data_IF_298854082271
#
_entry.id   IF_298854082271
#
_cell.length_a   1.000
_cell.length_b   1.000
_cell.length_c   1.000
_cell.angle_alpha   90.00
_cell.angle_beta   90.00
_cell.angle_gamma   90.00
#
_symmetry.space_group_name_H-M   'P 1'
#
loop_
_entity.id
_entity.type
_entity.pdbx_description
1 polymer ?
#
# COMPACT_ATOMS: atom_id res chain seq x y z
N UNK A 1 1.15 5.17 24.32
CA UNK A 1 0.13 4.19 23.91
C UNK A 1 0.02 4.83 22.41
N UNK A 2 0.69 5.20 21.57
CA UNK A 2 0.84 6.07 20.19
C UNK A 2 0.30 5.32 19.39
N UNK A 3 -0.84 5.23 18.75
CA UNK A 3 -1.89 4.94 17.61
C UNK A 3 -0.07 4.48 16.62
N UNK A 4 -0.34 3.20 16.28
CA UNK A 4 0.59 2.64 15.13
C UNK A 4 -0.13 3.21 14.15
N UNK A 5 -1.16 3.56 13.60
CA UNK A 5 -2.11 4.21 12.44
C UNK A 5 -1.54 6.03 12.77
N UNK A 6 -1.13 6.55 13.60
CA UNK A 6 -1.14 7.58 13.69
C UNK A 6 0.34 7.96 13.17
N UNK A 7 1.65 7.09 13.31
CA UNK A 7 2.55 7.29 12.73
C UNK A 7 2.64 7.07 11.33
N UNK A 8 2.01 5.87 11.05
CA UNK A 8 1.77 5.61 9.50
C UNK A 8 1.26 6.54 8.69
N UNK A 9 0.00 7.39 9.30
CA UNK A 9 -0.18 8.48 8.60
C UNK A 9 0.58 9.75 8.81
N UNK A 10 1.45 9.87 9.67
CA UNK A 10 2.78 10.85 9.44
C UNK A 10 3.65 10.27 8.30
N UNK A 11 3.98 9.11 8.21
CA UNK A 11 4.82 8.53 7.12
C UNK A 11 4.01 8.54 6.06
N UNK A 12 2.83 8.40 5.51
CA UNK A 12 2.20 8.36 4.52
C UNK A 12 2.50 10.03 3.85
N UNK A 13 2.47 10.95 4.55
CA UNK A 13 2.11 12.43 4.66
C UNK A 13 3.64 12.77 3.89
N UNK A 14 4.61 12.35 4.82
CA UNK A 14 5.97 12.59 4.28
C UNK A 14 6.10 11.90 2.78
N UNK A 15 6.29 10.82 2.80
CA UNK A 15 6.28 10.35 1.35
C UNK A 15 5.08 10.82 0.02
N UNK A 16 4.12 11.38 0.63
CA UNK A 16 2.95 12.08 -0.81
C UNK A 16 3.88 13.48 -1.02
N UNK A 17 4.13 14.11 0.47
CA UNK A 17 4.88 15.55 0.35
C UNK A 17 6.63 15.35 -0.45
N UNK A 18 6.98 14.09 -0.31
CA UNK A 18 8.43 14.13 -1.11
C UNK A 18 8.56 13.83 -2.50
N UNK A 19 7.34 12.79 -3.15
CA UNK A 19 6.83 12.40 -4.13
C UNK A 19 6.60 14.05 -5.22
N UNK A 20 5.66 14.85 -4.01
CA UNK A 20 4.92 15.92 -4.81
C UNK A 20 6.20 16.83 -5.25
N UNK A 21 6.83 16.89 -4.73
CA UNK A 21 7.75 18.08 -4.25
C UNK A 21 9.32 17.44 -5.15
N UNK A 22 8.77 15.69 -5.43
CA UNK A 22 9.79 15.52 -6.86
C UNK A 22 9.16 15.65 -8.22
N UNK A 23 8.12 16.32 -8.36
CA UNK A 23 7.15 16.04 -9.26
C UNK A 23 6.27 14.90 -10.08
N UNK A 24 6.18 13.86 -9.03
CA UNK A 24 5.73 12.75 -8.96
C UNK A 24 3.98 12.87 -8.38
N UNK A 25 2.84 12.06 -8.67
CA UNK A 25 1.42 11.99 -8.15
C UNK A 25 1.60 10.82 -6.99
N UNK A 26 1.33 10.53 -6.02
CA UNK A 26 1.00 9.37 -4.88
C UNK A 26 -0.94 9.32 -4.09
N UNK A 27 -1.12 8.26 -4.90
CA UNK A 27 -2.48 7.90 -4.26
C UNK A 27 -2.45 6.70 -2.88
N UNK A 28 -2.93 7.50 -1.91
CA UNK A 28 -2.53 6.69 -0.57
C UNK A 28 -3.87 5.76 -1.00
N UNK A 29 -3.65 4.55 -0.52
CA UNK A 29 -4.48 3.58 -0.45
C UNK A 29 -4.81 3.25 1.31
N UNK A 30 -5.30 3.18 2.19
CA UNK A 30 -5.27 3.46 4.01
C UNK A 30 -5.98 1.64 3.60
N UNK A 31 -5.47 0.99 4.37
CA UNK A 31 -6.33 -0.37 4.92
C UNK A 31 -6.52 -0.27 6.67
N UNK A 32 -7.66 -0.59 6.84
CA UNK A 32 -8.27 -0.98 8.15
C UNK A 32 -8.17 -2.42 8.16
N UNK A 33 -7.24 -3.47 9.22
CA UNK A 33 -7.43 -4.30 9.05
C UNK A 33 -9.01 -5.05 10.12
N UNK A 34 -10.22 -4.35 10.18
CA UNK A 34 -10.81 -4.49 10.55
C UNK A 34 -12.04 -4.45 9.51
N UNK A 35 -11.88 -3.77 8.79
CA UNK A 35 -12.71 -4.13 6.92
C UNK A 35 -12.33 -5.33 6.77
N UNK A 36 -13.51 -6.10 6.39
CA UNK A 36 -13.25 -7.24 5.55
C UNK A 36 -12.58 -7.39 4.02
N UNK A 37 -13.10 -5.95 3.58
CA UNK A 37 -12.20 -5.46 1.85
C UNK A 37 -10.68 -5.83 2.07
N UNK A 38 -10.64 -5.66 3.24
CA UNK A 38 -9.10 -5.33 3.56
C UNK A 38 -7.68 -6.49 4.13
N UNK A 39 -9.23 -7.22 4.89
CA UNK A 39 -8.12 -8.48 5.23
C UNK A 39 -7.86 -9.37 4.82
N UNK A 40 -8.93 -9.70 3.10
CA UNK A 40 -8.49 -10.80 2.51
C UNK A 40 -8.49 -9.96 1.19
N UNK A 41 -7.77 -11.08 0.42
CA UNK A 41 -7.15 -10.99 -0.96
C UNK A 41 -7.84 -10.46 -2.06
N UNK A 42 -8.90 -11.11 -2.58
CA UNK A 42 -9.69 -10.66 -3.41
C UNK A 42 -11.08 -9.18 -3.03
N UNK A 43 -10.71 -8.48 -1.92
CA UNK A 43 -11.48 -7.10 -1.46
C UNK A 43 -10.15 -6.19 -1.64
N UNK A 44 -8.76 -6.48 -1.36
CA UNK A 44 -7.87 -5.59 -1.47
C UNK A 44 -7.70 -5.51 -2.82
N UNK A 45 -7.61 -6.65 -3.48
CA UNK A 45 -7.59 -6.90 -5.38
C UNK A 45 -8.34 -5.49 -5.90
N UNK A 46 -9.83 -5.45 -5.53
CA UNK A 46 -10.66 -4.87 -5.86
C UNK A 46 -10.48 -3.25 -5.58
N UNK A 47 -9.71 -3.20 -4.05
CA UNK A 47 -9.55 -1.72 -4.13
C UNK A 47 -8.50 -1.18 -4.86
N UNK A 48 -7.15 -1.75 -4.74
CA UNK A 48 -6.22 -1.56 -5.80
C UNK A 48 -6.69 -1.56 -6.87
N UNK A 49 -7.69 -1.73 -7.81
CA UNK A 49 -8.06 -2.01 -9.40
C UNK A 49 -8.75 -0.36 -9.39
N UNK A 50 -9.38 -0.05 -8.52
CA UNK A 50 -10.34 0.57 -8.05
C UNK A 50 -9.63 2.23 -8.01
N UNK A 51 -8.48 2.17 -7.47
CA UNK A 51 -7.34 2.81 -7.14
C UNK A 51 -6.89 3.56 -8.22
N UNK A 52 -5.95 2.42 -8.89
CA UNK A 52 -5.56 2.89 -10.26
C UNK A 52 -6.40 3.00 -11.43
N UNK A 53 -7.73 2.36 -11.15
CA UNK A 53 -8.51 3.00 -12.41
C UNK A 53 -8.96 3.82 -12.82
N UNK A 54 -9.22 4.40 -11.52
CA UNK A 54 -9.36 6.26 -11.79
C UNK A 54 -8.56 7.23 -12.15
N UNK A 55 -7.58 6.86 -13.00
CA UNK A 55 -7.21 8.08 -13.81
C UNK A 55 -6.98 7.95 -15.18
N UNK A 56 -7.98 6.76 -15.61
CA UNK A 56 -7.64 6.57 -17.09
C UNK A 56 -8.78 7.33 -17.84
N UNK A 57 -9.51 7.78 -17.18
CA UNK A 57 -10.54 8.88 -17.34
C UNK A 57 -10.06 10.62 -17.45
N UNK A 58 -8.66 10.38 -16.92
CA UNK A 58 -8.39 11.96 -17.08
C UNK A 58 -7.38 12.69 -17.79
N UNK A 59 -6.88 11.75 -18.75
CA UNK A 59 -6.24 12.42 -19.99
C UNK A 59 -5.68 11.80 -21.03
N UNK A 60 -5.90 11.90 -22.42
CA UNK A 60 -5.10 11.73 -23.28
C UNK A 60 -3.68 12.38 -23.78
N UNK A 61 -2.93 11.91 -22.92
CA UNK A 61 -1.38 12.45 -23.10
C UNK A 61 -0.64 12.32 -22.39
N UNK A 62 0.63 11.43 -23.15
CA UNK A 62 2.25 10.63 -23.27
C UNK A 62 1.18 9.20 -22.91
N UNK A 63 1.77 8.16 -23.26
CA UNK A 63 1.60 7.20 -22.83
C UNK A 63 2.60 6.66 -21.44
N UNK A 64 1.45 6.23 -20.53
CA UNK A 64 1.72 6.15 -19.32
C UNK A 64 2.40 4.24 -19.69
N UNK A 65 3.64 4.13 -18.86
CA UNK A 65 4.61 3.08 -18.82
C UNK A 65 3.37 1.72 -18.57
N UNK A 66 3.36 0.64 -19.56
CA UNK A 66 2.47 -0.87 -19.77
C UNK A 66 2.29 -0.71 -18.09
N UNK A 67 1.36 -0.39 -17.62
CA UNK A 67 0.87 -0.63 -16.27
C UNK A 67 0.74 0.86 -15.18
N UNK A 68 0.37 2.04 -15.92
CA UNK A 68 -0.48 3.15 -15.58
C UNK A 68 0.44 3.57 -14.20
N UNK A 69 1.34 3.24 -13.57
CA UNK A 69 2.22 3.69 -12.66
C UNK A 69 3.66 3.51 -12.08
N UNK A 70 4.46 4.33 -11.20
CA UNK A 70 5.30 3.93 -11.39
C UNK A 70 5.69 3.36 -10.65
N UNK A 71 5.25 2.41 -9.49
CA UNK A 71 5.14 1.61 -8.56
C UNK A 71 4.65 1.38 -7.42
N UNK A 72 4.74 0.50 -6.45
CA UNK A 72 3.58 0.16 -4.91
C UNK A 72 5.20 0.83 -3.78
N UNK A 73 4.80 2.06 -3.42
CA UNK A 73 5.28 2.11 -1.72
C UNK A 73 4.26 1.58 -0.22
N UNK A 74 4.97 0.30 0.03
CA UNK A 74 4.26 -0.35 1.00
C UNK A 74 4.45 -0.20 2.38
N UNK A 75 4.19 0.90 3.20
CA UNK A 75 4.57 1.12 4.80
C UNK A 75 3.75 -0.09 5.76
N UNK A 76 3.26 -1.54 5.51
CA UNK A 76 3.13 -2.12 6.35
C UNK A 76 4.56 -2.90 6.78
N UNK A 77 5.25 -3.12 6.13
CA UNK A 77 6.60 -3.62 7.26
C UNK A 77 6.98 -3.06 8.45
N UNK A 78 6.25 -1.26 8.46
CA UNK A 78 6.31 -0.70 10.14
C UNK A 78 5.63 -1.28 10.96
N UNK A 79 5.04 -1.84 10.95
CA UNK A 79 3.80 -2.50 12.15
C UNK A 79 4.52 -4.15 12.58
N UNK A 80 5.16 -4.22 13.50
CA UNK A 80 5.54 -5.08 14.18
C UNK A 80 4.65 -5.45 15.12
N UNK A 81 3.44 -5.32 15.51
CA UNK A 81 2.68 -5.80 16.41
C UNK A 81 2.79 -7.68 16.31
N UNK A 82 2.84 -8.44 17.16
CA UNK A 82 2.32 -9.57 16.85
C UNK A 82 0.74 -9.89 16.69
N UNK A 83 0.50 -10.73 15.63
CA UNK A 83 -0.73 -11.26 15.20
C UNK A 83 -1.37 -11.61 15.84
N UNK A 84 -3.13 -11.56 16.41
CA UNK A 84 -3.40 -11.75 17.72
C UNK A 84 -3.40 -14.05 17.91
N UNK A 85 -3.94 -14.37 16.41
CA UNK A 85 -4.11 -15.80 16.14
C UNK A 85 -2.86 -16.25 15.95
N UNK A 86 -1.82 -15.81 15.61
CA UNK A 86 -0.61 -16.41 14.80
C UNK A 86 1.05 -16.14 15.52
N UNK A 87 0.86 -16.90 16.65
CA UNK A 87 2.36 -16.82 17.05
C UNK A 87 3.76 -16.45 16.25
N UNK A 88 4.16 -15.24 16.56
CA UNK A 88 5.81 -15.42 15.95
C UNK A 88 5.39 -14.84 13.98
N UNK A 89 4.31 -14.38 14.12
CA UNK A 89 4.14 -13.49 13.12
C UNK A 89 3.52 -12.29 12.98
N UNK A 90 4.50 -10.97 12.32
CA UNK A 90 4.31 -9.95 12.85
C UNK A 90 2.82 -9.40 11.86
N UNK A 91 2.11 -8.55 11.95
CA UNK A 91 0.74 -8.34 11.54
C UNK A 91 1.16 -7.19 10.38
N UNK A 92 2.55 -6.31 9.77
CA UNK A 92 2.87 -6.09 8.82
C UNK A 92 3.38 -6.91 8.18
N UNK A 93 3.91 -8.26 8.17
CA UNK A 93 4.16 -9.23 7.60
C UNK A 93 3.26 -10.24 7.18
N UNK A 94 2.11 -10.29 7.93
CA UNK A 94 0.83 -10.94 7.15
C UNK A 94 0.37 -10.14 5.94
N UNK A 95 -0.22 -8.63 6.45
CA UNK A 95 -0.31 -7.17 5.90
C UNK A 95 0.34 -7.72 4.51
N UNK A 96 1.90 -7.69 4.21
CA UNK A 96 2.60 -7.51 3.35
C UNK A 96 2.37 -8.57 2.41
N UNK A 97 2.49 -9.55 2.90
CA UNK A 97 1.64 -10.91 2.60
C UNK A 97 0.35 -10.79 1.22
N UNK A 98 -0.33 -10.45 2.17
CA UNK A 98 -1.51 -10.27 1.53
C UNK A 98 -2.13 -8.90 0.47
N UNK A 99 -1.02 -7.96 0.43
CA UNK A 99 -0.66 -6.98 -0.15
C UNK A 99 -0.15 -7.76 -1.51
N UNK A 100 0.95 -8.74 -1.83
CA UNK A 100 1.82 -8.77 -2.56
C UNK A 100 0.50 -10.03 -3.97
N UNK A 101 0.12 -10.92 -2.97
CA UNK A 101 -1.31 -11.32 -3.42
C UNK A 101 -2.25 -10.91 -4.11
N UNK A 102 -2.70 -9.83 -3.31
CA UNK A 102 -3.57 -8.99 -3.63
C UNK A 102 -3.38 -8.17 -4.92
N UNK A 103 -2.32 -7.57 -4.98
CA UNK A 103 -1.33 -6.91 -6.36
C UNK A 103 -1.25 -7.90 -7.63
N UNK A 104 -0.96 -9.27 -7.78
CA UNK A 104 -1.26 -10.43 -8.42
C UNK A 104 -2.43 -10.79 -8.76
N UNK A 105 -3.45 -10.92 -8.27
CA UNK A 105 -4.78 -10.65 -8.34
C UNK A 105 -5.40 -9.26 -9.18
N UNK A 106 -4.51 -8.37 -8.69
CA UNK A 106 -5.14 -6.70 -9.85
C UNK A 106 -4.33 -6.96 -11.12
N UNK A 107 -3.68 -7.74 -11.38
CA UNK A 107 -2.66 -7.81 -12.55
C UNK A 107 -1.87 -6.35 -12.48
N UNK A 108 -1.11 -6.06 -11.24
CA UNK A 108 -0.23 -4.79 -11.04
C UNK A 108 1.13 -5.52 -11.15
N UNK A 109 2.01 -5.37 -12.27
CA UNK A 109 3.45 -5.74 -12.46
C UNK A 109 4.20 -4.70 -11.93
N UNK A 110 3.82 -3.60 -11.63
CA UNK A 110 4.74 -2.38 -11.08
C UNK A 110 5.41 -2.34 -9.98
N UNK A 111 6.86 -2.35 -9.92
CA UNK A 111 7.60 -2.56 -8.62
C UNK A 111 7.11 -2.55 -7.44
N UNK A 112 6.93 -2.95 -6.06
CA UNK A 112 6.87 -3.24 -4.65
C UNK A 112 7.82 -2.39 -3.96
N UNK A 113 8.05 -1.69 -3.35
CA UNK A 113 9.16 -1.38 -2.21
C UNK A 113 8.59 -1.54 -0.82
N UNK A 114 8.97 -1.75 -0.19
CA UNK A 114 8.48 -2.18 1.18
C UNK A 114 9.41 -1.73 2.12
N UNK A 115 8.67 -0.36 3.04
CA UNK A 115 9.55 0.26 3.84
C UNK A 115 9.54 -0.33 5.53
N UNK A 116 10.93 -0.96 5.92
CA UNK A 116 10.97 -1.22 7.22
C UNK A 116 11.59 -0.34 7.77
N UNK A 117 11.74 -0.32 9.62
CA UNK A 117 12.65 0.61 10.36
C UNK A 117 13.52 -0.67 11.19
N UNK A 118 14.64 -0.53 11.55
CA UNK A 118 15.59 -1.54 12.49
C UNK A 118 14.79 -1.15 14.02
N UNK A 119 14.33 -1.44 14.37
CA UNK A 119 14.08 -1.42 16.34
C UNK A 119 15.59 -0.39 16.57
N UNK A 120 15.34 0.65 17.49
CA UNK A 120 16.17 1.78 17.51
C UNK A 120 16.63 1.65 19.51
#
# INVERSE_FOLDING_TARGET
MTAAGAADAGWAGAIAEAVDTAGGEVRVLQLDPADAADADRAGLARRIVEAVGADRTGGAGEAAPEGGFAGVISLLGLDERAMPDRAGVGAGLAATLLLVQALGDAGVAAPLWVLTQAPS
#
